data_IF_040309481585
#
_entry.id   IF_040309481585
#
_cell.length_a   1.000
_cell.length_b   1.000
_cell.length_c   1.000
_cell.angle_alpha   90.00
_cell.angle_beta   90.00
_cell.angle_gamma   90.00
#
_symmetry.space_group_name_H-M   'P 1'
#
loop_
_entity.id
_entity.type
_entity.pdbx_description
1 polymer ?
#
# COMPACT_ATOMS: atom_id res chain seq x y z
N UNK A 1 -38.55 2.31 19.49
CA UNK A 1 -38.11 2.69 18.47
C UNK A 1 -36.97 3.10 18.99
N UNK A 2 -36.06 2.71 18.62
CA UNK A 2 -34.30 2.93 18.16
C UNK A 2 -34.46 3.96 17.06
N UNK A 3 -33.74 5.13 17.54
CA UNK A 3 -33.70 5.65 16.39
C UNK A 3 -32.27 5.60 15.98
N UNK A 4 -31.91 4.87 14.53
CA UNK A 4 -30.83 4.90 13.69
C UNK A 4 -30.00 6.37 14.32
N UNK A 5 -28.39 6.41 14.46
CA UNK A 5 -27.82 8.03 14.40
C UNK A 5 -28.40 7.97 13.32
N UNK A 6 -28.38 9.45 13.01
CA UNK A 6 -28.69 10.51 11.75
C UNK A 6 -26.66 10.61 11.49
N UNK A 7 -26.54 10.49 10.32
CA UNK A 7 -25.43 11.01 9.46
C UNK A 7 -24.81 12.44 9.80
N UNK A 8 -25.13 13.31 10.55
CA UNK A 8 -24.70 14.08 10.92
C UNK A 8 -23.64 14.45 12.03
N UNK A 9 -23.51 12.83 12.48
CA UNK A 9 -22.11 12.83 13.85
C UNK A 9 -20.83 12.25 13.46
N UNK A 10 -20.62 12.15 12.19
CA UNK A 10 -19.44 11.73 12.10
C UNK A 10 -18.61 12.67 11.30
N UNK A 11 -16.80 12.42 11.39
CA UNK A 11 -16.86 14.08 10.56
C UNK A 11 -16.71 13.12 8.77
N UNK A 12 -16.53 14.54 7.98
CA UNK A 12 -16.27 14.26 6.78
C UNK A 12 -14.73 14.19 6.35
N UNK A 13 -14.74 13.28 5.49
CA UNK A 13 -13.21 13.13 5.43
C UNK A 13 -12.98 13.44 3.85
N UNK A 14 -11.84 13.98 3.76
CA UNK A 14 -10.86 14.46 2.28
C UNK A 14 -10.07 13.90 2.19
N UNK A 15 -9.67 13.11 1.23
CA UNK A 15 -8.45 12.26 1.31
C UNK A 15 -7.74 12.72 -0.55
N UNK A 16 -6.51 13.60 -0.28
CA UNK A 16 -5.51 13.63 -1.37
C UNK A 16 -4.95 12.35 -1.47
N UNK A 17 -5.26 12.29 -3.38
CA UNK A 17 -4.12 10.98 -3.57
C UNK A 17 -5.50 9.52 -4.08
N UNK A 18 -5.68 8.79 -4.82
CA UNK A 18 -5.94 7.95 -4.90
C UNK A 18 -5.29 6.82 -5.70
N UNK A 19 -4.25 6.97 -4.76
CA UNK A 19 -3.60 6.33 -5.01
C UNK A 19 -4.10 4.28 -4.16
N UNK A 20 -2.77 3.51 -4.18
CA UNK A 20 -3.41 2.48 -2.83
C UNK A 20 -3.47 2.42 -1.55
N UNK A 21 -2.77 3.60 -0.90
CA UNK A 21 -3.14 4.16 0.50
C UNK A 21 -4.27 4.62 0.50
N UNK A 22 -4.68 5.99 -0.16
CA UNK A 22 -5.80 6.69 -0.30
C UNK A 22 -7.24 5.66 -0.43
N UNK A 23 -7.22 4.85 -1.74
CA UNK A 23 -8.13 3.30 -1.64
C UNK A 23 -8.57 3.15 -0.83
N UNK A 24 -7.41 2.07 -0.19
CA UNK A 24 -7.27 1.60 1.32
C UNK A 24 -8.02 2.17 2.11
N UNK A 25 -7.49 3.43 2.44
CA UNK A 25 -8.41 4.42 3.58
C UNK A 25 -9.91 4.66 3.31
N UNK A 26 -10.01 4.76 2.38
CA UNK A 26 -11.11 5.33 1.68
C UNK A 26 -12.55 4.64 2.23
N UNK A 27 -11.92 2.88 1.36
CA UNK A 27 -12.54 1.95 1.76
C UNK A 27 -13.08 1.62 3.48
N UNK A 28 -12.14 1.68 4.16
CA UNK A 28 -11.92 1.13 5.21
C UNK A 28 -12.97 2.34 6.24
N UNK A 29 -12.98 3.51 6.11
CA UNK A 29 -13.50 5.29 6.33
C UNK A 29 -15.33 4.39 5.84
N UNK A 30 -15.44 4.42 4.36
CA UNK A 30 -16.76 4.25 4.27
C UNK A 30 -17.38 3.24 4.66
N UNK A 31 -16.49 2.05 4.64
CA UNK A 31 -17.44 0.94 5.12
C UNK A 31 -17.89 1.06 6.99
N UNK A 32 -17.00 2.00 7.27
CA UNK A 32 -17.47 2.32 8.80
C UNK A 32 -19.03 3.44 8.88
N UNK A 33 -19.16 3.52 7.71
CA UNK A 33 -20.03 5.05 7.32
C UNK A 33 -19.79 6.24 7.83
N UNK A 34 -18.78 6.68 7.13
CA UNK A 34 -18.03 7.93 7.67
C UNK A 34 -18.33 8.35 5.93
N UNK A 35 -18.38 9.65 5.94
CA UNK A 35 -18.39 10.32 4.94
C UNK A 35 -17.63 10.55 4.26
N UNK A 36 -16.57 10.54 2.87
CA UNK A 36 -15.40 10.35 2.42
C UNK A 36 -15.92 10.85 1.10
N UNK A 37 -14.63 11.84 0.87
CA UNK A 37 -14.97 12.43 -0.64
C UNK A 37 -12.97 12.02 -1.03
N UNK A 38 -12.62 11.38 -1.83
CA UNK A 38 -11.16 11.36 -2.28
C UNK A 38 -10.86 11.97 -3.91
N UNK A 39 -9.54 13.05 -3.70
CA UNK A 39 -9.38 13.76 -5.03
C UNK A 39 -8.07 13.18 -5.51
N UNK A 40 -8.11 12.71 -6.66
CA UNK A 40 -6.75 12.62 -7.84
C UNK A 40 -6.74 13.50 -8.90
N UNK A 41 -5.63 13.96 -9.20
CA UNK A 41 -5.52 14.48 -10.53
C UNK A 41 -5.63 13.80 -11.71
N UNK A 42 -5.39 12.93 -11.92
CA UNK A 42 -5.83 11.96 -12.58
C UNK A 42 -6.57 10.82 -12.79
N UNK A 43 -6.81 9.46 -13.40
CA UNK A 43 -7.49 8.39 -12.80
C UNK A 43 -6.75 8.00 -11.49
N UNK A 44 -7.36 7.21 -10.80
CA UNK A 44 -7.41 6.82 -9.39
C UNK A 44 -6.30 5.54 -9.64
N UNK A 45 -5.39 5.74 -9.39
CA UNK A 45 -4.72 4.31 -9.30
C UNK A 45 -3.76 4.56 -10.16
N UNK A 46 -3.85 5.38 -11.37
CA UNK A 46 -3.17 5.33 -12.82
C UNK A 46 -1.67 5.97 -12.45
N UNK A 47 -1.02 6.18 -11.09
CA UNK A 47 0.71 6.49 -10.88
C UNK A 47 1.36 5.30 -10.34
N UNK A 48 2.12 5.71 -9.25
CA UNK A 48 3.02 4.69 -8.82
C UNK A 48 2.20 3.51 -8.86
N UNK A 49 0.86 2.89 -8.05
CA UNK A 49 0.72 2.05 -7.77
C UNK A 49 0.16 1.69 -9.18
N UNK A 50 0.11 1.77 -9.99
CA UNK A 50 0.15 0.92 -11.42
C UNK A 50 1.15 0.55 -11.92
N UNK A 51 2.45 1.44 -11.73
CA UNK A 51 3.63 1.20 -12.20
C UNK A 51 4.63 -0.04 -10.85
N UNK A 52 3.87 -0.21 -10.34
CA UNK A 52 4.69 -1.28 -9.00
C UNK A 52 4.66 -2.68 -9.62
N UNK A 53 5.81 -3.36 -8.47
CA UNK A 53 5.57 -4.83 -8.99
C UNK A 53 4.92 -5.65 -8.51
N UNK A 54 4.03 -4.60 -7.15
CA UNK A 54 3.18 -5.49 -6.51
C UNK A 54 3.57 -6.69 -4.74
N UNK A 55 5.47 -6.10 -5.18
CA UNK A 55 5.79 -6.78 -3.88
C UNK A 55 5.31 -6.01 -2.61
N UNK A 56 5.36 -6.92 -1.37
CA UNK A 56 5.13 -6.90 0.21
C UNK A 56 5.92 -7.27 0.43
N UNK A 57 7.09 -6.81 0.69
CA UNK A 57 8.90 -7.37 0.83
C UNK A 57 9.37 -6.59 2.02
N UNK A 58 8.32 -6.41 3.45
CA UNK A 58 9.01 -5.87 4.37
C UNK A 58 10.12 -6.34 5.61
N UNK A 59 10.54 -7.87 4.57
CA UNK A 59 11.84 -8.60 5.11
C UNK A 59 12.91 -8.14 4.15
N UNK A 60 12.94 -8.98 2.75
CA UNK A 60 13.96 -8.62 1.89
C UNK A 60 14.17 -6.90 1.53
N UNK A 61 13.55 -5.90 1.90
CA UNK A 61 13.55 -4.39 1.46
C UNK A 61 13.75 -4.02 3.10
N UNK A 62 14.31 -4.82 4.10
CA UNK A 62 14.55 -3.86 5.33
C UNK A 62 16.13 -3.55 5.30
N UNK A 63 16.64 -2.37 5.42
CA UNK A 63 17.44 -1.57 5.57
C UNK A 63 17.66 -0.74 6.50
N UNK A 64 19.29 -0.81 7.04
CA UNK A 64 19.90 0.13 8.14
C UNK A 64 19.12 1.37 8.63
N UNK A 65 18.41 1.42 9.69
CA UNK A 65 17.86 2.54 10.15
C UNK A 65 16.12 2.97 9.65
N UNK A 66 16.26 1.73 9.15
CA UNK A 66 14.46 1.43 8.77
C UNK A 66 13.74 0.73 9.62
N UNK A 67 13.83 0.61 10.75
CA UNK A 67 13.86 -0.40 12.13
C UNK A 67 11.96 0.20 12.34
N UNK A 68 11.98 0.43 12.51
CA UNK A 68 10.12 1.10 12.60
C UNK A 68 9.48 1.18 11.24
N UNK A 69 10.30 1.46 10.36
CA UNK A 69 9.46 0.64 8.72
C UNK A 69 8.95 -0.29 8.84
N UNK A 70 10.13 -1.07 8.93
CA UNK A 70 9.97 -2.52 9.24
C UNK A 70 8.72 -3.39 9.93
N UNK A 71 8.67 -3.00 10.94
CA UNK A 71 8.26 -2.91 12.12
C UNK A 71 6.58 -2.77 11.57
N UNK A 72 5.81 -1.43 11.02
CA UNK A 72 5.09 -1.33 10.43
C UNK A 72 4.39 -2.18 9.18
N UNK A 73 5.48 -2.82 8.35
CA UNK A 73 5.73 -3.45 7.22
C UNK A 73 5.14 -4.49 7.36
N UNK A 74 5.92 -5.60 8.60
CA UNK A 74 5.61 -6.88 8.97
C UNK A 74 4.21 -6.74 9.78
N UNK A 75 3.47 -5.56 10.34
CA UNK A 75 2.06 -6.09 10.63
C UNK A 75 1.54 -5.65 10.05
N UNK A 76 1.39 -4.71 8.70
CA UNK A 76 0.63 -4.87 7.66
C UNK A 76 0.54 -6.16 6.98
N UNK A 77 1.87 -7.09 6.57
CA UNK A 77 2.36 -8.20 6.40
C UNK A 77 1.19 -9.58 6.62
N UNK A 78 1.11 -9.26 8.20
CA UNK A 78 0.60 -9.90 8.92
C UNK A 78 -0.94 -9.96 8.71
N UNK A 79 -1.72 -8.48 8.28
CA UNK A 79 -2.87 -8.55 7.79
C UNK A 79 -3.93 -8.64 6.17
N UNK A 80 -2.23 -8.75 5.23
CA UNK A 80 -2.87 -9.62 3.80
C UNK A 80 -3.70 -10.36 3.88
N UNK A 81 -3.62 -11.76 4.15
CA UNK A 81 -4.05 -13.07 3.76
C UNK A 81 -5.76 -12.69 4.11
N UNK A 82 -5.69 -11.79 5.51
CA UNK A 82 -7.42 -12.04 5.72
C UNK A 82 -8.18 -9.98 5.09
N UNK A 83 -7.27 -9.44 4.90
CA UNK A 83 -7.32 -8.12 4.00
C UNK A 83 -7.77 -8.80 1.98
N UNK A 84 -6.92 -9.65 1.49
CA UNK A 84 -7.25 -10.25 0.33
C UNK A 84 -8.61 -10.69 0.17
N UNK A 85 -8.80 -11.45 1.25
CA UNK A 85 -10.42 -11.86 1.26
C UNK A 85 -11.65 -11.25 1.51
N UNK A 86 -10.92 -10.34 2.26
CA UNK A 86 -12.29 -9.22 2.71
C UNK A 86 -12.71 -8.56 1.36
N UNK A 87 -11.55 -8.14 0.46
CA UNK A 87 -11.70 -7.21 -0.61
C UNK A 87 -11.99 -8.08 -1.82
N UNK A 88 -12.13 -9.49 -2.02
CA UNK A 88 -12.44 -10.55 -2.56
C UNK A 88 -13.61 -10.38 -2.82
N UNK A 89 -14.41 -10.76 -1.13
CA UNK A 89 -15.57 -10.51 -0.69
C UNK A 89 -16.91 -9.50 -1.54
N UNK A 90 -16.28 -8.28 -1.23
CA UNK A 90 -16.61 -6.79 -1.57
C UNK A 90 -16.75 -6.67 -2.85
N UNK A 91 -15.76 -6.85 -3.85
CA UNK A 91 -15.82 -7.05 -5.09
C UNK A 91 -15.62 -7.68 -5.95
N UNK A 92 -15.66 -9.27 -5.59
CA UNK A 92 -15.58 -10.37 -6.51
C UNK A 92 -14.09 -10.36 -7.14
N UNK A 93 -13.15 -9.42 -6.98
CA UNK A 93 -12.18 -9.54 -7.91
C UNK A 93 -11.06 -10.34 -6.79
N UNK A 94 -10.10 -11.28 -7.48
CA UNK A 94 -9.17 -11.58 -6.88
C UNK A 94 -7.50 -10.70 -7.17
N UNK A 95 -7.36 -10.23 -6.14
CA UNK A 95 -5.92 -9.49 -6.15
C UNK A 95 -4.61 -10.35 -6.37
N UNK A 96 -4.80 -11.76 -6.63
CA UNK A 96 -4.36 -12.86 -6.60
C UNK A 96 -2.78 -12.83 -5.41
N UNK A 97 -3.11 -12.73 -4.16
CA UNK A 97 -2.20 -12.52 -3.25
C UNK A 97 -1.32 -14.19 -2.92
N UNK A 98 0.17 -13.81 -3.55
CA UNK A 98 1.06 -15.18 -3.51
C UNK A 98 2.23 -14.72 -2.42
N UNK A 99 1.62 -16.12 -1.34
CA UNK A 99 2.44 -16.13 -0.03
C UNK A 99 3.30 -17.40 -0.12
N UNK A 100 4.01 -17.83 -1.24
CA UNK A 100 5.48 -18.77 -1.57
C UNK A 100 6.53 -18.09 -1.02
N UNK A 101 6.31 -17.29 -0.62
CA UNK A 101 7.54 -16.21 -0.17
C UNK A 101 8.50 -15.57 -1.68
N UNK A 102 9.98 -14.78 -1.21
CA UNK A 102 10.32 -14.06 -2.27
C UNK A 102 11.89 -14.54 -2.04
N UNK A 103 12.48 -14.81 -3.06
CA UNK A 103 13.91 -14.60 -3.81
C UNK A 103 14.49 -13.86 -4.05
N UNK A 104 15.92 -13.25 -3.01
CA UNK A 104 16.94 -12.40 -4.01
C UNK A 104 17.89 -13.79 -4.49
N UNK A 105 18.41 -13.69 -5.92
CA UNK A 105 18.87 -14.63 -6.65
C UNK A 105 20.63 -13.46 -6.39
N UNK A 106 21.60 -14.72 -6.37
CA UNK A 106 22.91 -13.95 -6.45
C UNK A 106 23.37 -14.82 -7.93
N UNK A 107 23.72 -14.28 -9.02
CA UNK A 107 24.57 -14.99 -10.39
C UNK A 107 25.81 -14.94 -10.12
N UNK A 108 26.89 -13.99 -9.20
CA UNK A 108 28.52 -13.94 -9.08
C UNK A 108 28.97 -13.91 -7.68
N UNK A 109 30.13 -13.90 -7.18
CA UNK A 109 30.66 -13.66 -6.42
C UNK A 109 30.19 -12.80 -5.75
N UNK A 110 30.15 -11.47 -6.35
CA UNK A 110 29.64 -10.22 -6.02
C UNK A 110 27.92 -10.26 -5.51
N UNK A 111 27.56 -10.70 -6.32
CA UNK A 111 26.08 -10.68 -5.11
C UNK A 111 26.11 -11.66 -4.71
N UNK A 112 27.00 -12.48 -4.40
CA UNK A 112 26.57 -13.39 -2.98
C UNK A 112 27.06 -12.36 -1.99
N UNK A 113 28.24 -11.86 -1.83
CA UNK A 113 29.32 -10.91 -1.08
C UNK A 113 27.78 -10.15 -0.52
N UNK A 114 27.08 -9.29 -1.55
CA UNK A 114 26.30 -8.22 -1.33
C UNK A 114 25.23 -9.03 -0.14
N UNK A 115 24.50 -9.82 -0.63
CA UNK A 115 23.72 -10.34 -0.09
C UNK A 115 24.04 -11.14 1.12
N UNK A 116 25.02 -11.77 1.14
CA UNK A 116 26.08 -12.44 2.93
C UNK A 116 25.85 -10.88 3.96
N UNK A 117 26.21 -9.39 3.55
CA UNK A 117 25.92 -8.67 4.08
C UNK A 117 25.04 -8.56 4.67
N UNK A 118 23.74 -7.92 3.32
CA UNK A 118 22.13 -8.23 3.98
C UNK A 118 21.92 -9.33 4.77
N UNK A 119 22.13 -10.19 4.62
CA UNK A 119 21.55 -11.36 5.66
C UNK A 119 22.06 -11.30 7.17
N UNK A 120 23.12 -10.74 7.15
CA UNK A 120 23.81 -10.29 8.37
C UNK A 120 22.87 -9.35 9.22
N UNK A 121 22.72 -8.07 8.27
CA UNK A 121 21.78 -7.32 8.67
C UNK A 121 20.34 -7.93 9.03
N UNK A 122 20.04 -8.28 8.56
CA UNK A 122 18.47 -8.83 8.69
C UNK A 122 18.56 -10.10 9.86
N UNK A 123 19.26 -10.56 9.94
CA UNK A 123 19.37 -11.79 10.97
C UNK A 123 19.55 -10.48 12.70
N UNK A 124 20.77 -9.97 12.42
CA UNK A 124 20.18 -8.96 13.70
C UNK A 124 19.10 -8.40 14.07
N UNK A 125 18.39 -7.83 12.84
CA UNK A 125 16.99 -7.59 13.14
C UNK A 125 15.87 -8.41 13.40
N UNK A 126 16.54 -10.41 13.71
CA UNK A 126 15.86 -11.47 13.85
C UNK A 126 14.49 -11.57 12.74
N UNK A 127 14.72 -11.26 11.51
CA UNK A 127 13.94 -10.98 10.38
C UNK A 127 14.10 -12.91 9.79
N UNK A 128 12.87 -13.46 9.52
CA UNK A 128 12.76 -14.96 9.00
C UNK A 128 13.51 -14.55 7.76
N UNK A 129 14.45 -14.53 7.34
CA UNK A 129 15.70 -14.84 6.31
C UNK A 129 16.74 -15.89 5.99
N UNK A 130 17.13 -16.40 5.49
CA UNK A 130 17.73 -17.53 4.98
C UNK A 130 18.57 -17.40 3.76
N UNK A 131 20.06 -18.06 4.04
CA UNK A 131 20.75 -18.30 2.75
C UNK A 131 20.29 -19.59 2.40
N UNK A 132 20.08 -20.04 1.01
CA UNK A 132 19.90 -21.04 0.38
C UNK A 132 20.58 -21.49 -1.13
N UNK A 133 20.93 -22.66 -1.04
CA UNK A 133 21.84 -23.01 -2.07
C UNK A 133 21.36 -23.03 -3.62
N UNK A 134 22.03 -22.93 -4.27
CA UNK A 134 21.34 -23.38 -5.96
C UNK A 134 20.37 -24.21 -6.58
N UNK A 135 20.67 -25.44 -5.92
CA UNK A 135 19.81 -26.12 -6.05
C UNK A 135 18.45 -26.72 -5.26
N UNK A 136 18.36 -25.58 -4.14
CA UNK A 136 16.91 -25.33 -2.78
C UNK A 136 16.23 -24.20 -3.86
N UNK A 137 17.09 -23.20 -4.24
CA UNK A 137 16.47 -21.94 -4.94
C UNK A 137 15.72 -22.43 -6.33
N UNK A 138 16.74 -23.31 -6.82
CA UNK A 138 15.73 -24.02 -8.67
C UNK A 138 14.89 -25.18 -8.02
N UNK A 139 14.69 -25.52 -7.24
CA UNK A 139 13.57 -26.40 -6.82
C UNK A 139 11.97 -25.49 -6.38
N UNK A 140 12.15 -24.37 -5.07
CA UNK A 140 10.89 -23.48 -5.43
C UNK A 140 10.70 -22.23 -6.60
N UNK A 141 11.74 -21.85 -7.59
CA UNK A 141 11.94 -21.57 -8.92
C UNK A 141 12.60 -22.02 -9.74
N UNK A 142 12.17 -22.91 -10.52
CA UNK A 142 12.04 -23.95 -11.63
C UNK A 142 13.26 -23.40 -13.06
N UNK A 143 12.85 -21.73 -13.42
CA UNK A 143 12.94 -21.19 -14.23
C UNK A 143 14.38 -20.68 -13.84
N UNK A 144 14.62 -20.73 -12.78
CA UNK A 144 15.96 -19.77 -12.47
C UNK A 144 17.48 -20.60 -13.06
N UNK A 145 17.88 -19.88 -13.48
CA UNK A 145 19.44 -19.53 -14.28
C UNK A 145 20.26 -20.67 -14.02
N UNK A 146 20.94 -21.52 -14.76
CA UNK A 146 22.25 -22.55 -13.86
C UNK A 146 23.25 -22.32 -13.35
N UNK A 147 23.50 -21.55 -13.98
CA UNK A 147 25.04 -20.17 -13.16
C UNK A 147 24.09 -19.74 -11.87
N UNK A 148 23.47 -19.90 -11.39
CA UNK A 148 23.23 -19.44 -9.75
C UNK A 148 23.75 -19.81 -9.08
N UNK A 149 24.51 -18.64 -7.64
CA UNK A 149 25.41 -19.09 -6.99
C UNK A 149 24.41 -19.50 -5.49
N UNK A 150 23.55 -18.93 -5.35
CA UNK A 150 22.40 -19.02 -4.38
C UNK A 150 21.68 -17.85 -4.24
N UNK A 151 20.69 -17.99 -3.06
CA UNK A 151 19.60 -16.77 -2.90
C UNK A 151 20.07 -16.81 -1.83
N UNK A 152 19.10 -15.45 -1.00
CA UNK A 152 18.19 -15.37 0.26
C UNK A 152 16.88 -15.79 0.00
N UNK A 153 16.44 -16.52 0.83
CA UNK A 153 15.06 -16.71 0.91
C UNK A 153 13.71 -16.26 2.25
N UNK A 154 13.01 -15.18 1.66
CA UNK A 154 11.90 -15.20 2.71
C UNK A 154 10.74 -15.76 2.71
N UNK A 155 10.72 -16.16 3.97
CA UNK A 155 9.16 -17.02 3.88
C UNK A 155 8.05 -16.16 3.94
N UNK A 156 8.16 -15.02 3.98
CA UNK A 156 7.17 -14.05 4.92
C UNK A 156 6.94 -12.68 3.95
N UNK A 157 7.81 -12.88 3.19
CA UNK A 157 7.42 -11.92 2.11
C UNK A 157 6.48 -12.64 0.88
N UNK A 158 5.70 -11.44 0.23
CA UNK A 158 4.63 -11.67 -0.55
C UNK A 158 4.63 -10.75 -2.38
N UNK A 159 3.76 -10.96 -2.57
CA UNK A 159 3.01 -10.41 -3.59
C UNK A 159 1.66 -10.01 -4.47
N UNK A 160 0.99 -9.54 -4.69
CA UNK A 160 -0.25 -9.51 -5.20
C UNK A 160 -0.12 -8.52 -6.74
N UNK A 161 -1.53 -8.49 -7.26
CA UNK A 161 -1.47 -8.30 -8.40
C UNK A 161 -1.52 -6.85 -8.15
N UNK A 162 -1.07 -5.68 -8.32
CA UNK A 162 -1.22 -4.14 -8.26
C UNK A 162 -2.39 -3.69 -8.72
N UNK A 163 -2.82 -3.96 -10.06
CA UNK A 163 -3.17 -3.16 -10.75
C UNK A 163 -4.80 -3.99 -10.41
N UNK A 164 -5.01 -5.57 -10.65
CA UNK A 164 -6.12 -6.02 -9.70
C UNK A 164 -6.77 -5.45 -8.54
N UNK A 165 -5.61 -5.29 -7.42
CA UNK A 165 -5.56 -4.45 -6.09
C UNK A 165 -6.07 -3.16 -5.82
N UNK A 166 -5.76 -2.27 -7.03
CA UNK A 166 -6.28 -0.73 -7.59
C UNK A 166 -7.83 -1.10 -7.59
N UNK A 167 -7.84 -1.93 -8.89
CA UNK A 167 -9.69 -1.95 -9.22
C UNK A 167 -10.17 -1.82 -8.40
N UNK A 168 -9.90 -3.67 -7.51
CA UNK A 168 -10.74 -3.73 -6.32
C UNK A 168 -10.92 -2.78 -5.26
N UNK A 169 -9.84 -2.45 -4.85
CA UNK A 169 -9.98 -1.43 -3.92
C UNK A 169 -10.78 0.54 -4.62
N UNK A 170 -10.44 0.45 -5.58
CA UNK A 170 -11.61 1.63 -6.19
C UNK A 170 -13.23 1.27 -6.08
N UNK A 171 -13.16 -0.13 -6.61
CA UNK A 171 -15.02 -0.77 -6.30
C UNK A 171 -14.91 -0.68 -5.31
N UNK A 172 -14.49 -1.59 -4.93
CA UNK A 172 -14.94 -1.51 -2.79
C UNK A 172 -15.08 -0.13 -2.17
N UNK A 173 -14.58 0.79 -2.56
CA UNK A 173 -14.41 2.50 -2.12
C UNK A 173 -15.68 2.86 -2.43
N UNK A 174 -15.59 2.57 -3.76
CA UNK A 174 -17.15 3.29 -3.96
C UNK A 174 -18.12 2.39 -3.40
N UNK A 175 -18.66 1.34 -4.17
CA UNK A 175 -19.85 0.54 -3.09
C UNK A 175 -19.80 1.04 -1.73
N UNK A 176 -19.18 1.29 -1.11
CA UNK A 176 -19.04 1.50 0.53
C UNK A 176 -19.55 3.20 0.86
N UNK A 177 -19.87 3.99 -0.57
CA UNK A 177 -20.25 5.37 -0.60
C UNK A 177 -19.26 5.96 -0.54
N UNK A 178 -17.99 5.93 -0.71
CA UNK A 178 -16.88 7.08 -1.34
C UNK A 178 -17.28 7.81 -2.40
N UNK A 179 -17.06 9.14 -2.42
CA UNK A 179 -17.06 9.55 -3.93
C UNK A 179 -15.73 9.76 -4.69
N UNK A 180 -15.41 9.00 -5.45
CA UNK A 180 -14.17 9.40 -5.96
C UNK A 180 -14.10 10.35 -7.29
N UNK A 181 -13.07 11.39 -6.91
CA UNK A 181 -13.12 12.42 -8.20
C UNK A 181 -11.86 12.29 -8.74
N UNK A 182 -12.08 11.82 -9.75
CA UNK A 182 -11.03 11.76 -10.64
C UNK A 182 -10.79 12.86 -11.35
N UNK A 183 -9.89 13.86 -12.38
CA UNK A 183 -9.01 15.02 -12.91
C UNK A 183 -9.30 16.18 -12.04
N UNK A 184 -9.51 15.74 -10.39
CA UNK A 184 -9.66 16.90 -9.42
C UNK A 184 -8.17 16.89 -9.05
N UNK A 185 -7.39 17.70 -9.18
CA UNK A 185 -6.06 18.17 -8.99
C UNK A 185 -6.64 19.00 -7.36
N UNK A 186 -5.65 18.71 -6.87
CA UNK A 186 -6.26 19.78 -5.16
C UNK A 186 -4.78 20.43 -5.34
N UNK A 187 -5.22 22.16 -4.80
CA UNK A 187 -4.36 22.96 -4.94
C UNK A 187 -3.58 23.21 -3.54
N UNK A 188 -4.15 22.50 -2.78
CA UNK A 188 -3.86 22.62 -0.98
C UNK A 188 -4.84 22.39 -0.35
N UNK A 189 -4.79 22.67 1.10
CA UNK A 189 -5.51 22.45 2.27
C UNK A 189 -5.95 24.14 2.97
N UNK A 190 -7.09 24.36 2.94
CA UNK A 190 -7.91 25.01 3.77
C UNK A 190 -8.22 24.78 5.15
N UNK A 191 -7.52 26.29 6.07
CA UNK A 191 -7.07 25.89 7.13
C UNK A 191 -8.12 27.35 8.08
N UNK A 192 -8.58 27.14 9.37
CA UNK A 192 -8.75 27.82 10.34
C UNK A 192 -8.63 27.70 11.59
N UNK A 193 -7.77 28.43 12.67
CA UNK A 193 -7.60 28.60 13.74
C UNK A 193 -6.26 27.42 13.75
N UNK A 194 -5.63 26.97 13.07
CA UNK A 194 -4.75 25.93 13.04
C UNK A 194 -5.04 24.21 12.96
N UNK A 195 -6.60 24.83 12.16
CA UNK A 195 -7.35 23.40 11.98
C UNK A 195 -7.45 23.03 10.66
N UNK A 196 -7.34 21.93 9.73
CA UNK A 196 -7.83 21.76 8.31
C UNK A 196 -9.57 22.04 8.44
N UNK A 197 -10.04 22.81 7.65
CA UNK A 197 -10.97 23.21 7.49
C UNK A 197 -12.08 22.21 5.87
N UNK A 198 -11.05 21.68 4.94
CA UNK A 198 -11.20 20.63 3.70
C UNK A 198 -9.92 21.45 3.09
N UNK A 199 -10.50 21.30 1.08
CA UNK A 199 -9.60 21.31 0.76
C UNK A 199 -9.84 22.35 -0.55
N UNK A 200 -9.00 23.03 -0.85
CA UNK A 200 -9.31 24.03 -2.66
C UNK A 200 -8.73 23.10 -4.11
N UNK A 201 -9.57 22.84 -5.35
CA UNK A 201 -9.11 22.54 -6.12
C UNK A 201 -8.57 22.99 -6.67
N UNK A 202 -7.49 22.73 -7.62
CA UNK A 202 -6.68 23.85 -9.32
C UNK A 202 -7.96 24.77 -9.66
N UNK A 203 -9.12 24.49 -9.71
CA UNK A 203 -9.92 24.81 -10.73
C UNK A 203 -10.12 26.43 -9.80
N UNK A 204 -10.50 26.55 -8.27
CA UNK A 204 -10.72 27.24 -7.35
C UNK A 204 -12.06 26.76 -6.72
N UNK A 205 -12.55 25.57 -6.96
CA UNK A 205 -13.97 24.91 -5.89
C UNK A 205 -13.31 24.61 -4.41
N UNK A 206 -14.49 24.73 -3.70
CA UNK A 206 -13.46 24.43 -1.91
C UNK A 206 -15.18 23.46 -1.55
N UNK A 207 -14.11 22.39 -0.76
CA UNK A 207 -14.89 21.19 -0.55
C UNK A 207 -14.18 21.16 1.15
N UNK A 208 -15.48 21.76 1.88
CA UNK A 208 -15.41 21.53 3.57
C UNK A 208 -15.03 20.05 4.14
N UNK A 209 -13.87 20.15 4.89
CA UNK A 209 -14.07 18.61 5.69
C UNK A 209 -13.05 19.13 6.95
N UNK A 210 -14.34 17.92 7.54
CA UNK A 210 -13.35 18.07 9.52
C UNK A 210 -12.21 17.52 9.93
N UNK A 211 -11.67 16.77 8.34
CA UNK A 211 -10.65 15.30 8.60
C UNK A 211 -9.77 15.59 7.17
N UNK A 212 -9.11 15.99 6.74
CA UNK A 212 -7.99 15.85 5.18
C UNK A 212 -6.59 14.85 5.94
N UNK A 213 -6.71 14.28 4.91
CA UNK A 213 -5.76 12.63 4.44
C UNK A 213 -4.97 13.21 3.52
N UNK A 214 -3.81 13.50 3.73
CA UNK A 214 -2.70 13.37 2.22
C UNK A 214 -1.86 12.14 2.21
N UNK A 215 -2.61 11.65 1.12
CA UNK A 215 -1.85 10.09 0.51
C UNK A 215 -1.67 10.47 -0.94
N UNK A 216 -1.03 11.57 -1.23
CA UNK A 216 -0.39 12.26 -2.62
C UNK A 216 1.04 11.57 -2.80
N UNK A 217 1.27 10.35 -2.45
CA UNK A 217 2.54 9.59 -2.56
C UNK A 217 3.90 10.96 -2.63
N UNK A 218 4.44 10.79 -3.97
CA UNK A 218 5.99 11.73 -3.95
C UNK A 218 5.11 13.12 -4.24
N UNK A 219 4.33 13.75 -4.39
CA UNK A 219 3.76 14.72 -4.43
C UNK A 219 3.41 15.83 -3.12
N UNK A 220 3.63 14.40 -2.13
CA UNK A 220 2.59 15.24 -0.81
C UNK A 220 3.50 16.60 -0.25
N UNK A 221 4.99 16.36 -0.54
CA UNK A 221 6.15 17.35 0.01
C UNK A 221 5.01 19.34 -0.65
N UNK A 222 4.76 18.94 -2.05
CA UNK A 222 4.21 19.99 -2.48
C UNK A 222 2.80 20.27 -1.52
N UNK A 223 2.36 19.74 -0.79
CA UNK A 223 1.06 20.11 -0.52
C UNK A 223 1.17 20.30 1.26
N UNK A 224 2.23 19.61 1.93
CA UNK A 224 2.74 20.19 2.96
C UNK A 224 3.39 21.99 2.91
N UNK A 225 2.72 22.54 2.63
CA UNK A 225 3.19 23.95 3.00
C UNK A 225 2.47 24.83 4.27
#
# INVERSE_FOLDING_TARGET
>A
MQGHPTNHDKPRVAIIGGGVIGLAIAWRLATRGVPVRLFDQAAAGGGASHAAAGMLAAVMEAEPGEEALVTLGRASQALWPRFAIELRGATGIDVELRDEGTLIVALTADDRARLMHQLALQTKLALPIEWINAAEARRREPRLSAALAGALWSPQDHQVDNRKLVAALRKAASAAGAIINEQAAVAGVTSAAGRATGVVLANGDEWPADVVVLAAGAWSRGMAG
#
